data_IF_461497222761
#
_entry.id   IF_461497222761
#
_cell.length_a   1.000
_cell.length_b   1.000
_cell.length_c   1.000
_cell.angle_alpha   90.00
_cell.angle_beta   90.00
_cell.angle_gamma   90.00
#
_symmetry.space_group_name_H-M   'P 1'
#
loop_
_entity.id
_entity.type
_entity.pdbx_description
1 polymer ?
#
# COMPACT_ATOMS: atom_id res chain seq x y z
N UNK A 1 -31.46 -51.88 35.40
CA UNK A 1 -31.13 -51.57 34.08
C UNK A 1 -31.47 -50.32 33.83
N UNK A 2 -30.65 -49.09 34.92
CA UNK A 2 -31.04 -47.56 34.48
C UNK A 2 -30.14 -46.83 32.95
N UNK A 3 -30.80 -46.55 32.82
CA UNK A 3 -30.16 -45.78 31.38
C UNK A 3 -29.51 -44.44 32.01
N UNK A 4 -28.80 -44.01 31.96
CA UNK A 4 -28.29 -42.64 32.38
C UNK A 4 -28.45 -41.30 31.26
N UNK A 5 -29.50 -40.15 31.54
CA UNK A 5 -30.11 -39.34 31.13
C UNK A 5 -28.65 -38.54 30.84
N UNK A 6 -28.00 -38.09 29.79
CA UNK A 6 -27.15 -37.13 28.91
C UNK A 6 -27.46 -35.89 29.20
N UNK A 7 -27.71 -35.37 30.20
CA UNK A 7 -28.10 -33.72 30.17
C UNK A 7 -27.01 -33.01 29.95
N UNK A 8 -26.52 -33.43 28.95
CA UNK A 8 -25.02 -32.28 28.28
C UNK A 8 -26.06 -30.72 27.78
N UNK A 9 -26.47 -29.78 28.81
CA UNK A 9 -26.76 -28.18 28.81
C UNK A 9 -25.64 -27.92 28.27
N UNK A 10 -25.39 -28.01 26.59
CA UNK A 10 -24.56 -27.30 25.94
C UNK A 10 -24.94 -25.44 25.95
N UNK A 11 -24.09 -24.65 27.14
CA UNK A 11 -24.44 -23.37 26.78
C UNK A 11 -23.76 -22.88 25.93
N UNK A 12 -24.39 -22.96 24.55
CA UNK A 12 -24.19 -22.81 23.29
C UNK A 12 -23.36 -20.94 24.09
N UNK A 13 -22.58 -20.31 23.47
CA UNK A 13 -21.56 -19.20 23.04
C UNK A 13 -22.42 -18.48 22.68
N UNK A 14 -22.79 -17.29 23.07
CA UNK A 14 -23.95 -16.31 22.35
C UNK A 14 -23.60 -15.79 21.62
N UNK A 15 -24.19 -16.16 20.58
CA UNK A 15 -24.25 -15.32 18.90
C UNK A 15 -23.89 -13.59 19.12
N UNK A 16 -23.14 -13.02 17.90
CA UNK A 16 -23.02 -11.67 17.39
C UNK A 16 -24.25 -10.82 17.85
N UNK A 17 -25.39 -11.40 17.74
CA UNK A 17 -26.39 -10.38 18.10
C UNK A 17 -26.84 -10.47 19.48
N UNK A 18 -26.99 -11.50 19.98
CA UNK A 18 -27.43 -11.41 21.51
C UNK A 18 -26.38 -10.78 22.41
N UNK A 19 -24.80 -10.63 22.08
CA UNK A 19 -23.89 -9.77 22.63
C UNK A 19 -24.61 -8.23 21.92
N UNK A 20 -24.91 -7.67 21.05
CA UNK A 20 -25.08 -6.53 20.20
C UNK A 20 -26.65 -5.93 20.94
N UNK A 21 -27.34 -7.00 21.03
CA UNK A 21 -28.35 -6.38 21.50
C UNK A 21 -28.46 -6.38 23.47
N UNK A 22 -27.66 -7.12 23.87
CA UNK A 22 -27.19 -6.81 25.81
C UNK A 22 -26.36 -5.56 25.53
N UNK A 23 -25.38 -5.45 24.81
CA UNK A 23 -25.19 -3.98 24.99
C UNK A 23 -25.30 -3.00 24.73
N UNK A 24 -26.46 -3.00 23.58
CA UNK A 24 -27.42 -1.93 23.40
C UNK A 24 -28.79 -1.61 24.25
N UNK A 25 -28.99 -2.66 24.98
CA UNK A 25 -30.19 -2.64 25.92
C UNK A 25 -29.02 -2.22 27.22
N UNK A 26 -28.29 -2.28 27.63
CA UNK A 26 -27.43 -1.88 28.39
C UNK A 26 -27.41 -0.32 28.54
N UNK A 27 -26.46 -0.41 27.14
CA UNK A 27 -26.69 1.39 27.21
C UNK A 27 -27.77 2.20 27.48
N UNK A 28 -28.88 1.87 26.93
CA UNK A 28 -30.14 2.73 26.59
C UNK A 28 -31.05 2.56 28.25
N UNK A 29 -30.57 1.37 29.03
CA UNK A 29 -30.99 1.54 30.32
C UNK A 29 -30.58 2.67 31.05
N UNK A 30 -28.70 2.79 31.24
CA UNK A 30 -28.38 3.65 31.56
C UNK A 30 -28.04 5.28 30.86
N UNK A 31 -28.28 5.74 30.00
CA UNK A 31 -29.00 6.89 29.22
C UNK A 31 -30.28 6.85 29.83
N UNK A 32 -31.57 5.78 29.89
CA UNK A 32 -32.80 6.14 30.69
C UNK A 32 -33.14 6.82 32.40
N UNK A 33 -31.92 6.05 32.39
CA UNK A 33 -31.83 6.58 34.29
C UNK A 33 -30.67 7.80 34.44
N UNK A 34 -30.19 8.17 33.72
CA UNK A 34 -29.88 9.58 33.70
C UNK A 34 -28.30 9.23 34.25
N UNK A 35 -27.41 7.91 34.40
CA UNK A 35 -26.07 7.40 34.25
C UNK A 35 -25.48 7.73 32.68
N UNK A 36 -25.97 8.52 31.78
CA UNK A 36 -25.39 8.71 30.89
C UNK A 36 -25.92 10.15 30.48
N UNK A 37 -24.90 10.87 28.97
CA UNK A 37 -25.59 11.90 28.77
C UNK A 37 -26.52 11.52 27.60
N UNK A 38 -27.34 12.13 26.72
CA UNK A 38 -27.55 11.68 25.26
C UNK A 38 -29.10 11.66 25.37
N UNK A 39 -29.89 11.29 24.50
CA UNK A 39 -31.01 10.15 24.38
C UNK A 39 -31.04 8.70 23.60
N UNK A 40 -31.69 7.66 24.01
CA UNK A 40 -32.10 6.65 23.13
C UNK A 40 -31.24 6.35 21.61
N UNK A 41 -32.59 7.66 21.02
CA UNK A 41 -32.59 7.54 19.52
C UNK A 41 -31.58 7.77 19.24
N UNK A 42 -30.55 8.84 19.70
CA UNK A 42 -29.08 9.58 19.45
C UNK A 42 -28.11 8.71 19.53
N UNK A 43 -28.26 7.27 20.14
CA UNK A 43 -27.38 6.33 20.65
C UNK A 43 -27.42 5.07 19.27
N UNK A 44 -28.83 5.33 19.24
CA UNK A 44 -28.70 3.82 17.91
C UNK A 44 -28.16 4.79 16.91
N UNK A 45 -28.78 5.97 15.96
CA UNK A 45 -28.61 6.50 15.09
C UNK A 45 -26.73 6.84 14.90
N UNK A 46 -26.06 6.89 16.10
CA UNK A 46 -24.44 7.35 16.17
C UNK A 46 -24.28 5.59 16.44
N UNK A 47 -25.09 4.72 16.86
CA UNK A 47 -24.38 3.40 16.75
C UNK A 47 -24.65 3.20 15.26
N UNK A 48 -25.07 3.05 14.73
CA UNK A 48 -25.80 2.44 13.20
C UNK A 48 -24.57 3.46 11.93
N UNK A 49 -24.48 4.89 12.48
CA UNK A 49 -23.16 5.30 11.64
C UNK A 49 -21.71 5.07 12.07
N UNK A 50 -21.13 4.59 13.44
CA UNK A 50 -20.09 3.78 13.77
C UNK A 50 -20.32 2.62 12.91
N UNK A 51 -21.10 1.75 12.87
CA UNK A 51 -21.16 0.41 12.04
C UNK A 51 -20.91 0.92 10.12
N UNK A 52 -21.55 1.84 9.74
CA UNK A 52 -21.03 1.99 8.22
C UNK A 52 -19.67 2.71 8.09
N UNK A 53 -19.51 3.65 9.22
CA UNK A 53 -18.35 4.07 9.17
C UNK A 53 -16.92 3.29 9.07
N UNK A 54 -17.02 2.04 9.92
CA UNK A 54 -16.25 0.94 9.85
C UNK A 54 -16.07 0.17 8.80
N UNK A 55 -17.19 -0.57 7.88
CA UNK A 55 -17.39 -0.78 6.96
C UNK A 55 -17.28 -0.09 5.76
N UNK A 56 -16.73 0.99 5.68
CA UNK A 56 -16.23 1.94 4.65
C UNK A 56 -17.29 2.94 4.28
N UNK A 57 -18.87 3.00 4.32
CA UNK A 57 -19.89 3.30 3.32
C UNK A 57 -21.16 3.25 4.42
N UNK A 58 -22.07 3.78 4.05
CA UNK A 58 -23.45 3.61 4.21
C UNK A 58 -24.33 2.46 2.96
N UNK A 59 -23.96 2.55 2.00
CA UNK A 59 -24.11 1.64 1.10
C UNK A 59 -23.53 -0.19 1.41
N UNK A 60 -22.56 -0.33 2.23
CA UNK A 60 -21.69 -1.45 2.84
C UNK A 60 -23.30 -1.97 4.03
N UNK A 61 -23.71 -1.46 4.95
CA UNK A 61 -24.23 -1.59 5.48
C UNK A 61 -25.72 -2.67 4.97
N UNK A 62 -26.27 -2.09 3.92
CA UNK A 62 -26.89 -1.97 3.28
C UNK A 62 -26.85 -3.18 1.72
N UNK A 63 -25.98 -3.64 1.72
CA UNK A 63 -25.33 -4.58 0.41
C UNK A 63 -25.98 -5.90 0.31
N UNK A 64 -26.30 -6.45 1.01
CA UNK A 64 -27.06 -7.51 1.29
C UNK A 64 -28.42 -7.88 0.41
N UNK A 65 -29.36 -6.68 0.46
CA UNK A 65 -30.12 -6.51 -0.18
C UNK A 65 -31.29 -5.03 -0.18
N UNK A 66 -30.21 -4.38 -1.07
CA UNK A 66 -30.68 -3.08 -0.95
C UNK A 66 -31.62 -2.09 -1.50
N UNK A 67 -32.87 -3.11 -1.88
CA UNK A 67 -34.14 -2.65 -2.08
C UNK A 67 -35.26 -2.92 -1.08
N UNK A 68 -35.27 -3.62 -0.12
CA UNK A 68 -35.45 -3.65 1.15
C UNK A 68 -36.20 -2.21 1.86
N UNK A 69 -37.67 -2.46 2.54
CA UNK A 69 -38.25 -1.37 2.98
C UNK A 69 -36.92 -1.46 4.28
N UNK A 70 -36.52 -2.27 4.55
CA UNK A 70 -35.82 -2.21 5.83
C UNK A 70 -34.71 -1.38 5.34
N UNK A 71 -33.99 -1.92 4.40
CA UNK A 71 -32.45 -1.01 3.65
C UNK A 71 -33.20 0.67 3.51
N UNK A 72 -33.91 0.82 2.81
CA UNK A 72 -34.48 2.25 3.09
C UNK A 72 -34.65 2.94 4.00
N UNK A 73 -34.95 2.39 5.45
CA UNK A 73 -35.33 2.72 6.43
C UNK A 73 -33.93 3.29 7.03
N UNK A 74 -32.56 2.05 6.66
CA UNK A 74 -31.72 2.19 7.53
C UNK A 74 -30.73 2.83 6.45
N UNK A 75 -30.93 3.33 5.04
CA UNK A 75 -30.65 4.03 4.13
C UNK A 75 -30.82 5.98 4.74
N UNK A 76 -32.41 5.79 4.96
CA UNK A 76 -32.97 7.42 5.60
C UNK A 76 -32.18 7.73 6.91
N UNK A 77 -32.30 6.61 8.03
CA UNK A 77 -31.63 6.86 8.77
C UNK A 77 -30.19 7.25 9.21
N UNK A 78 -29.30 6.48 7.95
CA UNK A 78 -28.19 6.73 7.86
C UNK A 78 -27.98 8.24 7.11
N UNK A 79 -28.58 8.50 6.52
CA UNK A 79 -28.38 10.12 5.47
C UNK A 79 -28.62 11.61 6.89
N UNK A 80 -29.52 10.90 7.45
CA UNK A 80 -29.79 12.19 7.94
C UNK A 80 -28.96 12.19 9.44
N UNK A 81 -28.20 11.34 9.79
CA UNK A 81 -27.11 11.19 10.68
C UNK A 81 -25.89 11.88 9.98
N UNK A 82 -25.33 10.71 8.95
CA UNK A 82 -23.87 11.26 8.06
C UNK A 82 -23.86 12.10 6.99
N UNK A 83 -25.27 12.59 6.43
CA UNK A 83 -25.25 13.38 5.06
C UNK A 83 -25.53 12.24 3.96
N UNK A 84 -26.13 13.16 2.83
CA UNK A 84 -26.65 12.33 1.91
C UNK A 84 -25.61 10.99 1.52
N UNK A 85 -24.38 11.88 1.15
CA UNK A 85 -23.07 11.43 0.84
C UNK A 85 -21.69 10.42 1.53
N UNK A 86 -22.02 10.28 2.49
CA UNK A 86 -21.32 10.05 3.93
C UNK A 86 -20.70 11.08 4.34
N UNK A 87 -20.99 12.38 4.01
CA UNK A 87 -19.87 13.62 4.63
C UNK A 87 -19.19 13.36 5.48
N UNK A 88 -20.26 13.01 6.68
CA UNK A 88 -19.73 13.21 8.05
C UNK A 88 -19.29 11.64 8.67
N UNK A 89 -19.22 10.96 7.70
CA UNK A 89 -19.30 8.87 8.19
C UNK A 89 -17.93 9.06 9.42
N UNK A 90 -16.91 9.33 8.31
CA UNK A 90 -15.67 9.57 9.10
C UNK A 90 -15.50 10.27 11.16
N UNK A 91 -16.52 10.81 11.12
CA UNK A 91 -16.37 11.18 12.40
C UNK A 91 -16.51 10.32 13.66
N UNK A 92 -17.69 9.11 13.03
CA UNK A 92 -17.85 7.93 13.73
C UNK A 92 -17.34 6.80 13.67
N UNK A 93 -15.93 7.12 12.66
CA UNK A 93 -15.23 5.86 12.89
C UNK A 93 -14.52 5.23 14.38
N UNK A 94 -14.22 3.90 14.47
CA UNK A 94 -13.66 3.72 15.43
C UNK A 94 -12.64 2.39 14.88
N UNK A 95 -13.10 1.75 13.71
CA UNK A 95 -12.06 1.05 13.72
C UNK A 95 -10.59 1.87 12.69
N UNK A 96 -9.42 1.23 12.82
CA UNK A 96 -7.92 2.09 12.45
C UNK A 96 -8.44 2.10 10.86
N UNK A 97 -8.19 3.60 10.13
CA UNK A 97 -7.69 3.68 8.79
C UNK A 97 -6.31 2.82 8.54
N UNK A 98 -6.69 1.55 7.82
CA UNK A 98 -5.46 1.11 7.17
C UNK A 98 -4.73 1.64 5.54
N UNK A 99 -3.75 1.79 5.63
CA UNK A 99 -3.19 2.15 4.24
C UNK A 99 -2.42 1.36 3.69
N UNK A 100 -2.62 0.24 2.72
CA UNK A 100 -1.89 -0.55 1.85
C UNK A 100 -1.05 -0.19 0.79
N UNK A 101 0.44 -0.31 1.18
CA UNK A 101 1.14 -0.24 0.05
C UNK A 101 2.11 -1.11 -0.70
N UNK A 102 2.12 -1.26 -1.46
CA UNK A 102 3.25 -1.59 -2.10
C UNK A 102 4.15 -1.42 -2.91
N UNK A 103 5.58 -1.13 -2.11
CA UNK A 103 6.62 -0.02 -2.52
C UNK A 103 7.39 -0.91 -3.66
N UNK A 104 6.80 -2.17 -4.01
CA UNK A 104 7.83 -2.57 -5.25
C UNK A 104 7.26 -1.93 -6.47
N UNK A 105 5.75 -2.42 -6.09
CA UNK A 105 5.06 -1.29 -7.94
C UNK A 105 5.55 0.00 -7.51
N UNK A 106 5.87 0.53 -6.55
CA UNK A 106 6.13 2.13 -6.84
C UNK A 106 7.63 2.34 -7.74
N UNK A 107 8.62 1.08 -7.37
CA UNK A 107 9.84 1.34 -8.15
C UNK A 107 9.43 0.68 -9.24
N UNK A 108 8.99 0.05 -9.65
CA UNK A 108 8.37 -0.86 -11.23
C UNK A 108 7.65 0.31 -11.60
N UNK A 109 6.46 1.12 -11.63
CA UNK A 109 5.93 1.76 -12.02
C UNK A 109 6.71 3.26 -12.63
N UNK A 110 7.64 3.89 -11.47
CA UNK A 110 8.68 5.22 -11.88
C UNK A 110 9.77 4.16 -12.49
N UNK A 111 10.16 3.17 -12.80
CA UNK A 111 11.08 2.65 -13.28
C UNK A 111 12.12 2.67 -12.82
N UNK A 112 12.75 3.31 -11.46
CA UNK A 112 13.49 3.09 -10.56
C UNK A 112 14.43 1.49 -10.55
N UNK A 113 13.94 0.42 -11.01
CA UNK A 113 14.28 -0.82 -10.92
C UNK A 113 15.31 -1.12 -12.04
N UNK A 114 14.70 -0.15 -13.66
CA UNK A 114 15.84 0.64 -15.12
C UNK A 114 17.53 1.10 -14.66
N UNK A 115 17.40 1.92 -13.45
CA UNK A 115 18.59 2.64 -13.05
C UNK A 115 19.39 1.74 -12.43
N UNK A 116 19.20 0.95 -11.84
CA UNK A 116 20.12 -0.28 -11.48
C UNK A 116 20.61 -1.28 -12.40
N UNK A 117 19.11 -1.71 -13.35
CA UNK A 117 19.83 -2.34 -14.44
C UNK A 117 20.74 -1.49 -15.53
N UNK A 118 20.54 -0.15 -15.78
CA UNK A 118 21.36 0.41 -16.65
C UNK A 118 23.11 0.79 -16.07
N UNK A 119 23.01 0.63 -14.41
CA UNK A 119 24.57 0.80 -14.05
C UNK A 119 25.01 -0.31 -14.52
N UNK A 120 24.41 -1.54 -13.91
CA UNK A 120 25.21 -3.15 -14.40
C UNK A 120 25.26 -3.15 -16.08
N UNK A 121 24.77 -3.09 -16.61
CA UNK A 121 25.06 -2.55 -18.01
C UNK A 121 26.13 -1.29 -18.53
N UNK A 122 26.17 -0.58 -17.81
CA UNK A 122 27.64 0.39 -18.45
C UNK A 122 28.40 -0.27 -18.00
N UNK A 123 28.54 -1.02 -16.87
CA UNK A 123 29.84 -1.32 -15.99
C UNK A 123 29.90 -2.76 -16.97
N UNK A 124 28.93 -3.63 -17.61
CA UNK A 124 29.34 -4.59 -18.32
C UNK A 124 30.04 -4.50 -19.65
N UNK A 125 29.74 -3.16 -20.39
CA UNK A 125 29.88 -2.57 -21.26
C UNK A 125 31.53 -2.30 -20.99
N UNK A 126 32.08 -0.94 -20.23
CA UNK A 126 33.15 -1.15 -20.37
C UNK A 126 33.78 -2.12 -19.64
N UNK A 127 33.15 -2.91 -18.86
CA UNK A 127 34.57 -4.46 -18.97
C UNK A 127 34.92 -5.40 -20.24
N UNK A 128 33.31 -5.75 -20.67
CA UNK A 128 33.83 -6.66 -22.03
C UNK A 128 33.41 -5.94 -23.20
N UNK A 129 33.11 -4.56 -23.72
CA UNK A 129 32.82 -4.32 -24.84
C UNK A 129 31.54 -4.58 -25.69
N UNK A 130 31.68 -5.13 -26.68
CA UNK A 130 30.68 -5.58 -27.94
C UNK A 130 30.16 -6.84 -27.23
N UNK A 131 30.76 -8.00 -26.59
CA UNK A 131 30.59 -8.99 -26.15
C UNK A 131 29.75 -9.26 -24.98
N UNK A 132 29.51 -7.92 -24.13
CA UNK A 132 28.38 -7.75 -23.26
C UNK A 132 27.04 -7.37 -23.88
N UNK A 133 26.94 -6.89 -25.03
CA UNK A 133 25.50 -7.18 -25.62
C UNK A 133 24.76 -8.21 -26.05
N UNK A 134 23.43 -8.23 -25.73
CA UNK A 134 22.66 -9.42 -26.46
C UNK A 134 22.57 -9.84 -27.71
N UNK A 135 23.40 -11.51 -27.78
CA UNK A 135 23.18 -12.08 -29.09
C UNK A 135 21.90 -12.91 -29.48
N UNK A 136 21.71 -12.94 -30.27
CA UNK A 136 21.06 -13.73 -31.08
C UNK A 136 21.30 -15.10 -31.40
N UNK A 137 20.86 -16.46 -30.45
CA UNK A 137 21.36 -17.52 -30.63
C UNK A 137 20.00 -18.73 -30.94
N UNK A 138 20.47 -19.65 -31.60
CA UNK A 138 19.34 -20.74 -31.73
C UNK A 138 18.92 -21.24 -30.26
N UNK A 139 17.72 -21.41 -29.98
CA UNK A 139 17.34 -22.28 -28.91
C UNK A 139 16.98 -23.69 -29.62
N UNK A 140 16.14 -24.18 -27.99
CA UNK A 140 15.91 -25.72 -28.41
C UNK A 140 15.40 -26.44 -29.22
N UNK A 141 14.57 -25.20 -29.55
CA UNK A 141 13.40 -25.49 -30.85
C UNK A 141 13.61 -24.91 -32.22
N UNK A 142 14.55 -24.24 -32.42
CA UNK A 142 15.75 -23.76 -33.62
C UNK A 142 15.02 -22.52 -33.46
N UNK A 143 14.06 -22.01 -33.04
CA UNK A 143 13.63 -20.48 -32.54
C UNK A 143 14.61 -19.95 -32.06
N UNK A 144 14.78 -18.29 -32.51
CA UNK A 144 16.28 -17.15 -32.27
C UNK A 144 15.51 -17.11 -30.58
N UNK A 145 16.90 -17.26 -29.87
CA UNK A 145 16.39 -16.89 -28.47
C UNK A 145 17.33 -15.75 -27.88
N UNK A 146 17.29 -14.16 -27.52
CA UNK A 146 18.25 -13.23 -27.33
C UNK A 146 18.90 -13.88 -26.23
N UNK A 147 19.74 -14.56 -25.48
CA UNK A 147 20.89 -14.52 -24.53
C UNK A 147 21.81 -13.22 -24.27
N UNK A 148 21.33 -12.66 -23.38
CA UNK A 148 22.26 -11.75 -22.55
C UNK A 148 23.54 -12.30 -22.29
N UNK A 149 24.73 -11.45 -22.56
CA UNK A 149 25.87 -11.77 -21.75
C UNK A 149 26.82 -12.93 -22.25
N UNK A 150 25.85 -13.82 -23.47
CA UNK A 150 26.34 -15.01 -23.92
C UNK A 150 27.89 -15.33 -24.46
N UNK A 151 28.54 -14.25 -24.85
CA UNK A 151 29.84 -14.14 -25.02
C UNK A 151 31.19 -13.82 -24.03
N UNK A 152 30.69 -14.40 -22.85
CA UNK A 152 31.83 -14.23 -21.38
C UNK A 152 32.18 -15.23 -21.43
N UNK A 153 33.34 -15.39 -20.88
CA UNK A 153 33.68 -17.00 -20.25
C UNK A 153 33.13 -17.27 -18.63
N UNK A 154 33.84 -18.38 -18.15
CA UNK A 154 33.11 -18.66 -16.74
C UNK A 154 33.47 -17.01 -15.72
N UNK A 155 34.88 -17.19 -16.24
CA UNK A 155 35.20 -16.21 -15.02
C UNK A 155 34.57 -14.77 -15.24
N UNK A 156 34.43 -14.02 -16.25
CA UNK A 156 33.77 -12.98 -17.02
C UNK A 156 32.70 -12.88 -16.22
N UNK A 157 31.69 -14.12 -16.45
CA UNK A 157 30.35 -14.17 -16.25
C UNK A 157 30.59 -14.27 -13.86
N UNK A 158 31.50 -14.68 -13.51
CA UNK A 158 31.72 -14.38 -12.18
C UNK A 158 31.47 -13.14 -11.67
N UNK A 159 32.84 -12.44 -12.39
CA UNK A 159 33.21 -11.20 -12.53
C UNK A 159 31.95 -10.26 -12.13
N UNK A 160 31.08 -10.45 -13.77
CA UNK A 160 30.05 -9.46 -13.81
C UNK A 160 28.94 -9.81 -12.35
N UNK A 161 28.78 -11.12 -12.07
CA UNK A 161 27.58 -11.57 -10.96
C UNK A 161 28.30 -10.75 -9.66
N UNK A 162 28.77 -10.68 -9.63
CA UNK A 162 29.98 -9.79 -8.70
C UNK A 162 29.59 -7.98 -8.38
N UNK A 163 29.52 -7.39 -9.96
CA UNK A 163 28.90 -6.37 -9.96
C UNK A 163 27.18 -6.70 -9.89
N UNK A 164 26.49 -7.35 -10.18
CA UNK A 164 25.35 -7.56 -10.00
C UNK A 164 24.78 -7.77 -8.43
N UNK A 165 25.48 -8.53 -7.82
CA UNK A 165 25.53 -8.67 -6.35
C UNK A 165 25.90 -7.26 -5.36
N UNK A 166 26.32 -6.37 -5.65
CA UNK A 166 26.95 -5.37 -5.38
C UNK A 166 25.61 -4.56 -5.39
N UNK A 167 24.89 -4.17 -6.85
CA UNK A 167 24.09 -3.41 -7.49
C UNK A 167 22.68 -3.89 -6.76
N UNK A 168 22.30 -4.90 -6.80
CA UNK A 168 21.54 -5.82 -6.38
C UNK A 168 21.04 -5.55 -4.62
N UNK A 169 22.50 -5.80 -3.88
CA UNK A 169 22.78 -5.61 -2.44
C UNK A 169 22.34 -3.71 -2.00
N UNK A 170 22.60 -3.27 -3.03
CA UNK A 170 22.51 -1.64 -3.14
C UNK A 170 20.73 -1.36 -3.06
N UNK A 171 20.12 -2.03 -4.16
CA UNK A 171 18.66 -2.03 -4.09
C UNK A 171 17.75 -2.30 -3.31
N UNK A 172 18.09 -3.42 -2.70
CA UNK A 172 17.39 -4.00 -1.67
C UNK A 172 17.61 -3.32 0.26
N UNK A 173 18.99 -2.32 -0.17
CA UNK A 173 18.65 -1.14 0.90
C UNK A 173 18.07 -0.17 0.59
N UNK A 174 17.59 0.10 -0.48
CA UNK A 174 17.55 1.92 -1.18
C UNK A 174 15.62 1.82 -0.79
N UNK A 175 15.63 0.23 -0.94
CA UNK A 175 14.22 -0.17 -0.87
C UNK A 175 13.17 -0.53 0.28
N UNK A 176 14.59 -1.28 0.98
CA UNK A 176 14.05 -0.89 2.72
C UNK A 176 14.24 0.56 3.15
N UNK A 177 15.13 1.15 3.00
CA UNK A 177 15.08 2.26 3.11
C UNK A 177 13.66 3.48 2.54
N UNK A 178 13.23 3.00 1.55
CA UNK A 178 11.92 3.65 0.91
C UNK A 178 10.86 2.94 1.77
N UNK A 179 10.75 1.74 1.90
CA UNK A 179 9.77 0.85 2.81
C UNK A 179 9.56 2.14 4.24
N UNK A 180 10.46 2.21 4.70
CA UNK A 180 10.54 3.06 6.24
C UNK A 180 9.45 4.53 5.59
N UNK A 181 10.51 5.09 4.67
CA UNK A 181 10.03 6.32 4.57
C UNK A 181 8.51 6.61 4.36
N UNK A 182 7.91 5.94 3.10
CA UNK A 182 6.62 5.79 3.05
C UNK A 182 5.97 5.69 4.40
N UNK A 183 5.85 5.03 5.41
CA UNK A 183 5.34 5.07 6.18
C UNK A 183 5.31 6.17 7.29
N UNK A 184 6.57 6.40 7.20
CA UNK A 184 7.13 7.98 7.93
C UNK A 184 6.06 9.08 7.58
N UNK A 185 5.84 9.10 6.07
CA UNK A 185 5.46 9.89 5.06
C UNK A 185 3.97 9.78 5.56
N UNK A 186 3.62 8.68 5.65
CA UNK A 186 2.02 8.19 5.81
C UNK A 186 1.98 8.92 6.78
N UNK A 187 2.22 8.33 8.40
CA UNK A 187 2.49 8.91 9.85
C UNK A 187 2.20 10.42 9.79
N UNK A 188 3.21 11.29 9.24
CA UNK A 188 3.64 12.97 9.36
C UNK A 188 2.05 13.15 8.66
N UNK A 189 1.84 13.08 7.20
CA UNK A 189 0.63 13.51 6.91
C UNK A 189 -0.78 13.09 8.02
N UNK A 190 -1.19 11.86 8.31
CA UNK A 190 -1.95 11.81 9.23
C UNK A 190 -2.09 12.40 10.90
N UNK A 191 -1.01 12.93 11.01
CA UNK A 191 -1.23 13.99 12.38
C UNK A 191 -1.27 15.28 11.63
N UNK A 192 -0.68 16.26 10.57
CA UNK A 192 -1.12 17.01 9.78
C UNK A 192 -2.92 16.99 9.75
N UNK A 193 -2.86 16.45 9.25
CA UNK A 193 -5.00 16.17 8.91
C UNK A 193 -5.43 15.76 10.24
N UNK A 194 -5.22 15.45 11.27
CA UNK A 194 -5.37 15.45 12.69
C UNK A 194 -5.79 16.46 13.28
N UNK A 195 -4.41 18.14 13.22
CA UNK A 195 -4.46 19.05 13.35
C UNK A 195 -5.34 20.27 12.59
N UNK A 196 -5.56 19.75 11.39
CA UNK A 196 -6.19 20.50 10.13
C UNK A 196 -8.18 20.44 10.36
N UNK A 197 -8.45 22.04 10.33
CA UNK A 197 -9.67 22.48 10.66
C UNK A 197 -10.43 21.65 9.83
N UNK A 198 -10.42 21.52 8.39
CA UNK A 198 -10.71 21.02 7.05
C UNK A 198 -10.84 19.68 6.85
N UNK A 199 -9.99 18.97 7.82
CA UNK A 199 -10.15 17.27 7.74
C UNK A 199 -11.19 16.39 8.90
N UNK A 200 -11.51 15.58 7.73
CA UNK A 200 -12.50 14.89 8.58
C UNK A 200 -11.60 13.61 9.81
N UNK A 201 -10.18 13.28 9.54
CA UNK A 201 -9.85 12.22 10.56
C UNK A 201 -9.48 12.67 12.02
N UNK A 202 -10.69 11.64 12.98
CA UNK A 202 -10.35 12.35 13.95
C UNK A 202 -9.39 11.75 15.19
N UNK A 203 -8.97 12.59 15.97
CA UNK A 203 -8.23 12.69 16.69
C UNK A 203 -8.08 10.86 17.51
N UNK A 204 -8.82 10.24 17.63
CA UNK A 204 -8.84 9.08 17.92
C UNK A 204 -8.58 7.74 17.08
N UNK A 205 -9.04 7.98 16.25
CA UNK A 205 -9.04 6.94 15.13
C UNK A 205 -7.57 6.51 14.82
N UNK A 206 -6.70 5.03 14.88
CA UNK A 206 -5.29 5.08 14.65
C UNK A 206 -5.56 5.23 13.28
N UNK A 207 -4.04 5.29 12.89
CA UNK A 207 -3.76 5.09 11.50
C UNK A 207 -2.47 4.00 11.52
N UNK A 208 -2.48 2.74 10.46
CA UNK A 208 -1.86 1.85 10.77
C UNK A 208 -1.42 1.89 8.79
N UNK A 209 -0.28 1.32 8.69
CA UNK A 209 0.61 1.38 7.21
C UNK A 209 0.75 -0.25 7.49
N UNK A 210 0.12 -1.04 6.59
CA UNK A 210 0.42 -2.34 5.94
C UNK A 210 1.57 -2.19 4.21
N UNK A 211 2.50 -2.49 4.51
CA UNK A 211 3.38 -3.06 3.37
C UNK A 211 2.85 -4.37 2.93
N UNK A 212 2.72 -4.53 1.49
CA UNK A 212 2.52 -5.31 0.69
C UNK A 212 3.96 -6.28 0.57
N UNK A 213 3.98 -7.50 0.91
CA UNK A 213 5.60 -8.17 0.38
C UNK A 213 5.23 -9.52 -0.24
N UNK A 214 5.68 -9.15 -1.79
CA UNK A 214 4.63 -10.26 -2.89
C UNK A 214 5.67 -11.60 -2.61
N UNK A 215 6.32 -12.18 -1.79
CA UNK A 215 6.87 -13.19 -1.09
C UNK A 215 5.91 -13.59 -0.34
N UNK A 216 4.62 -13.17 0.19
CA UNK A 216 4.56 -13.43 1.37
C UNK A 216 2.65 -13.66 1.12
N UNK A 217 2.30 -15.09 0.97
CA UNK A 217 1.36 -15.62 0.69
C UNK A 217 -0.21 -15.23 0.66
N UNK A 218 0.21 -14.49 2.27
CA UNK A 218 -1.65 -13.45 2.75
C UNK A 218 -1.59 -12.18 2.09
N UNK A 219 -0.78 -11.92 1.30
CA UNK A 219 -0.42 -10.33 0.79
C UNK A 219 -1.63 -10.70 -0.92
N UNK A 220 -2.34 -9.26 -0.90
CA UNK A 220 -2.80 -9.62 -2.27
C UNK A 220 -2.72 -8.43 -2.79
N UNK A 221 -2.60 -7.93 -4.21
CA UNK A 221 -2.26 -6.72 -4.96
C UNK A 221 -3.79 -5.99 -4.71
N UNK A 222 -4.49 -6.89 -5.00
CA UNK A 222 -6.59 -6.39 -4.94
C UNK A 222 -6.53 -5.88 -3.49
N UNK A 223 -5.44 -5.73 -2.07
CA UNK A 223 -5.75 -5.50 -1.06
C UNK A 223 -4.87 -3.72 -1.41
N UNK A 224 -4.41 -3.29 -1.85
CA UNK A 224 -3.76 -1.70 -2.29
C UNK A 224 -4.89 -0.92 -2.09
N UNK A 225 -4.42 0.14 -0.92
CA UNK A 225 -5.65 0.88 -1.27
C UNK A 225 -5.77 1.73 -2.48
N UNK A 226 -7.19 1.76 -2.99
CA UNK A 226 -7.61 2.58 -4.00
C UNK A 226 -6.88 4.22 -3.48
N UNK A 227 -5.86 4.82 -4.24
CA UNK A 227 -5.59 6.03 -4.39
C UNK A 227 -6.47 7.12 -5.07
N UNK A 228 -7.93 6.84 -5.73
CA UNK A 228 -8.77 7.36 -6.86
C UNK A 228 -9.99 7.98 -6.16
N UNK A 229 -10.47 7.87 -4.66
CA UNK A 229 -11.90 8.04 -4.31
C UNK A 229 -11.40 8.88 -3.69
N UNK A 230 -12.43 9.81 -2.52
CA UNK A 230 -12.45 10.63 -1.35
C UNK A 230 -12.13 10.39 -0.21
N UNK A 231 -11.42 9.01 0.20
CA UNK A 231 -11.45 8.30 1.37
C UNK A 231 -9.74 8.80 2.23
N UNK A 232 -10.04 8.58 3.63
CA UNK A 232 -8.98 9.26 4.02
C UNK A 232 -7.50 8.60 3.52
N UNK A 233 -7.81 7.12 3.70
CA UNK A 233 -6.95 5.76 3.54
C UNK A 233 -6.68 6.24 2.03
N UNK A 234 -6.97 6.90 0.98
CA UNK A 234 -6.33 7.20 -0.80
C UNK A 234 -5.90 8.40 -0.53
N UNK A 235 -6.53 9.66 0.42
CA UNK A 235 -5.57 10.91 0.44
C UNK A 235 -4.68 10.63 0.89
N UNK A 236 -3.91 9.72 2.31
CA UNK A 236 -2.89 9.55 2.93
C UNK A 236 -2.13 8.63 1.59
N UNK A 237 -2.72 7.44 1.00
CA UNK A 237 -1.75 6.87 0.18
C UNK A 237 -1.42 8.03 -1.31
N UNK A 238 -2.19 8.93 -1.94
CA UNK A 238 -1.72 9.60 -2.98
C UNK A 238 -0.54 10.90 -2.20
N UNK A 239 -1.05 10.76 -0.78
CA UNK A 239 0.11 12.27 -0.50
C UNK A 239 1.46 11.68 -0.02
N UNK A 240 1.73 10.09 0.54
CA UNK A 240 2.65 9.21 -0.07
C UNK A 240 3.46 9.24 -0.93
N UNK A 241 2.58 8.69 -2.14
CA UNK A 241 3.17 8.79 -3.58
C UNK A 241 3.72 9.76 -3.70
N UNK A 242 3.17 11.13 -4.11
CA UNK A 242 3.43 12.43 -3.94
C UNK A 242 5.16 13.10 -2.82
N UNK A 243 4.87 13.04 -2.05
CA UNK A 243 6.10 13.46 -1.18
C UNK A 243 7.06 12.35 -0.85
N UNK A 244 7.17 10.82 -0.96
CA UNK A 244 8.45 10.11 -0.05
C UNK A 244 9.47 9.94 -1.13
N UNK A 245 10.27 10.37 -0.77
CA UNK A 245 11.54 10.62 -1.54
C UNK A 245 11.71 9.16 -1.94
N UNK A 246 12.48 8.94 -3.50
CA UNK A 246 13.04 7.94 -3.95
C UNK A 246 14.41 7.85 -3.70
N UNK A 247 15.55 6.68 -3.36
CA UNK A 247 16.47 6.47 -3.33
C UNK A 247 17.53 7.67 -4.16
N UNK A 248 18.56 8.41 -3.11
CA UNK A 248 19.33 9.82 -3.78
C UNK A 248 18.29 10.97 -3.91
N UNK A 249 16.96 10.62 -2.48
CA UNK A 249 16.93 12.00 -2.46
C UNK A 249 15.64 13.03 -3.17
N UNK A 250 15.38 11.93 -4.15
CA UNK A 250 14.40 12.64 -5.90
C UNK A 250 13.24 12.41 -5.26
N UNK A 251 12.32 13.41 -5.66
CA UNK A 251 10.66 13.16 -5.42
C UNK A 251 10.02 12.54 -6.75
N UNK A 252 9.42 11.62 -6.42
CA UNK A 252 8.67 10.89 -8.03
C UNK A 252 8.24 11.42 -8.38
N UNK A 253 8.06 11.65 -9.92
CA UNK A 253 7.32 12.13 -10.93
C UNK A 253 6.39 11.03 -11.30
N UNK A 254 5.33 11.09 -11.22
CA UNK A 254 4.01 9.69 -11.50
C UNK A 254 3.32 10.32 -12.72
N UNK A 255 4.28 11.48 -13.66
CA UNK A 255 3.40 11.62 -14.99
C UNK A 255 4.46 11.33 -15.46
N UNK A 256 5.67 11.25 -15.28
CA UNK A 256 6.57 11.10 -16.13
C UNK A 256 7.30 9.16 -16.00
N UNK A 257 6.60 7.99 -17.10
CA UNK A 257 6.77 6.68 -16.62
C UNK A 257 8.30 6.90 -17.33
N UNK A 258 9.08 7.12 -17.45
CA UNK A 258 10.41 7.45 -18.07
C UNK A 258 11.37 8.37 -17.32
N UNK A 259 11.13 8.26 -15.74
CA UNK A 259 11.44 8.88 -15.07
C UNK A 259 12.70 8.43 -14.97
N UNK A 260 13.59 7.11 -14.97
CA UNK A 260 14.65 6.47 -14.80
C UNK A 260 15.64 7.21 -16.14
N UNK A 261 15.43 7.51 -17.13
CA UNK A 261 16.38 8.24 -18.41
C UNK A 261 16.40 9.20 -17.98
N UNK A 262 15.52 10.58 -16.90
CA UNK A 262 16.41 11.56 -16.58
C UNK A 262 16.89 11.69 -15.35
N UNK A 263 16.58 10.63 -14.39
CA UNK A 263 17.50 10.15 -13.20
C UNK A 263 18.97 9.88 -13.91
N UNK A 264 19.56 9.13 -14.60
CA UNK A 264 20.20 8.51 -15.21
C UNK A 264 20.87 9.83 -15.97
N UNK A 265 19.97 10.41 -16.60
CA UNK A 265 20.44 11.95 -17.71
C UNK A 265 21.39 13.21 -16.41
N UNK A 266 20.45 12.80 -15.12
CA UNK A 266 21.57 14.03 -14.26
C UNK A 266 22.03 14.03 -13.31
N UNK A 267 23.01 12.44 -14.16
CA UNK A 267 24.06 11.90 -13.41
C UNK A 267 23.41 10.88 -11.81
N UNK A 268 22.53 11.18 -11.68
CA UNK A 268 22.40 9.78 -10.54
C UNK A 268 22.11 8.32 -11.12
N UNK A 269 23.45 7.69 -10.85
CA UNK A 269 23.91 6.14 -11.35
C UNK A 269 24.00 5.36 -9.88
N UNK A 270 23.29 4.84 -9.40
CA UNK A 270 23.44 3.75 -8.40
C UNK A 270 25.09 3.11 -7.71
N UNK A 271 25.43 2.98 -9.16
CA UNK A 271 26.86 2.56 -8.51
C UNK A 271 27.71 3.36 -8.59
N UNK A 272 27.75 5.00 -8.84
CA UNK A 272 27.99 5.66 -8.06
C UNK A 272 28.45 5.74 -6.76
N UNK A 273 27.42 5.67 -5.98
CA UNK A 273 27.44 5.29 -4.31
C UNK A 273 27.77 3.71 -3.86
N UNK A 274 28.85 2.97 -4.85
CA UNK A 274 29.20 1.69 -4.44
C UNK A 274 30.56 2.25 -4.41
N UNK A 275 31.32 1.99 -2.89
CA UNK A 275 33.13 2.49 -3.45
C UNK A 275 33.67 1.69 -4.52
N UNK A 276 33.35 0.24 -4.20
CA UNK A 276 34.18 -0.57 -5.41
C UNK A 276 33.34 -0.47 -6.87
N UNK A 277 33.03 0.87 -7.51
CA UNK A 277 32.15 0.60 -8.41
C UNK A 277 32.06 1.76 -9.18
N UNK A 278 32.56 2.72 -8.07
CA UNK A 278 32.65 4.48 -8.45
C UNK A 278 33.50 4.48 -9.36
N UNK A 279 34.57 3.92 -9.89
CA UNK A 279 35.92 4.32 -10.50
C UNK A 279 35.31 4.03 -12.40
N UNK A 280 34.27 3.70 -12.82
CA UNK A 280 33.83 3.15 -13.72
C UNK A 280 33.13 4.54 -14.18
N UNK A 281 32.67 5.55 -13.49
CA UNK A 281 32.14 6.60 -13.63
C UNK A 281 30.25 7.13 -14.62
N UNK A 282 30.63 7.94 -15.05
CA UNK A 282 29.02 7.73 -15.90
C UNK A 282 29.54 7.97 -17.20
N UNK A 283 28.42 7.19 -18.29
CA UNK A 283 28.50 6.65 -19.64
C UNK A 283 28.84 8.03 -20.12
N UNK A 284 30.14 7.84 -20.94
CA UNK A 284 30.76 9.43 -21.88
C UNK A 284 29.81 9.50 -23.18
N UNK A 285 29.16 8.48 -23.59
CA UNK A 285 28.26 8.36 -25.02
C UNK A 285 27.27 8.20 -25.14
N UNK A 286 26.46 9.67 -24.99
CA UNK A 286 25.07 10.05 -25.68
C UNK A 286 25.42 11.57 -26.05
N UNK A 287 25.99 12.08 -26.64
CA UNK A 287 25.90 13.42 -28.14
C UNK A 287 26.88 13.22 -28.86
N UNK A 288 26.49 12.24 -29.93
CA UNK A 288 26.34 12.53 -31.36
C UNK A 288 25.31 11.95 -32.22
N UNK A 289 24.55 13.25 -32.13
CA UNK A 289 23.28 12.73 -33.36
C UNK A 289 24.26 13.52 -35.06
N UNK A 290 24.46 12.53 -35.74
CA UNK A 290 24.57 12.99 -37.21
C UNK A 290 23.35 12.47 -37.51
#
# INVERSE_FOLDING_TARGET
MTIPANDTSSTSEPDDFQVAATAVTRAIRAINAGQRPGDGAEFITHLLATVAANLGSSQAVIAGRPGSWEAAGVRSLLASTVGEDDDYLMSYRTAPVEVVINPEDAFDDLGVYLVYEASADHIGRELFGSRYEAVEKPGPDGRPVVVGRGQLTVDELERMQAVDDLIWDLYDADLASYRAAVVDTINTEAERLRTDPGSLLPAHVPVTVRLLDPNEPGDNFADQTNGWDSSIESQLFQHARAATPLPGGLLPDWSNFRMHEAVLAAGHWPHLRIPELTHYGVPTNAITED
#
